data_IF_152730555461
#
_entry.id   IF_152730555461
#
_cell.length_a   1.000
_cell.length_b   1.000
_cell.length_c   1.000
_cell.angle_alpha   90.00
_cell.angle_beta   90.00
_cell.angle_gamma   90.00
#
_symmetry.space_group_name_H-M   'P 1'
#
loop_
_entity.id
_entity.type
_entity.pdbx_description
1 polymer ?
#
# COMPACT_ATOMS: atom_id res chain seq x y z
N UNK A 1 -12.45 5.30 20.03
CA UNK A 1 -11.66 4.43 19.19
C UNK A 1 -10.12 5.04 19.19
N UNK A 2 -9.37 3.68 19.36
CA UNK A 2 -8.08 4.20 19.12
C UNK A 2 -7.68 4.63 18.10
N UNK A 3 -6.54 5.74 18.11
CA UNK A 3 -5.93 5.93 16.86
C UNK A 3 -4.55 5.41 16.50
N UNK A 4 -4.39 5.03 15.53
CA UNK A 4 -3.08 4.31 15.06
C UNK A 4 -2.58 5.03 14.02
N UNK A 5 -1.55 6.15 14.44
CA UNK A 5 -1.06 7.31 12.88
C UNK A 5 -0.03 6.36 12.01
N UNK A 6 -0.27 6.66 10.64
CA UNK A 6 0.52 6.18 9.54
C UNK A 6 1.69 5.96 9.82
N UNK A 7 2.18 6.96 11.24
CA UNK A 7 3.70 7.07 11.15
C UNK A 7 4.10 5.91 11.88
N UNK A 8 3.22 5.03 12.63
CA UNK A 8 4.03 4.32 13.63
C UNK A 8 4.88 2.71 12.37
N UNK A 9 4.43 3.31 11.22
CA UNK A 9 4.80 2.50 10.10
C UNK A 9 6.23 3.04 9.53
N UNK A 10 6.84 3.91 9.81
CA UNK A 10 8.32 5.12 9.51
C UNK A 10 9.42 4.21 9.61
N UNK A 11 10.33 4.02 8.35
CA UNK A 11 11.58 3.66 9.00
C UNK A 11 12.30 4.57 8.07
N UNK A 12 13.45 5.15 8.83
CA UNK A 12 14.22 6.37 9.16
C UNK A 12 15.05 5.76 8.05
N UNK A 13 15.62 6.87 6.40
CA UNK A 13 16.64 6.71 5.83
C UNK A 13 15.70 5.71 4.70
N UNK A 14 14.29 5.02 4.80
CA UNK A 14 13.87 4.26 4.06
C UNK A 14 14.41 4.62 2.62
N UNK A 15 14.44 5.81 2.04
CA UNK A 15 14.96 6.18 0.58
C UNK A 15 15.79 5.64 -0.06
N UNK A 16 16.93 5.71 1.48
CA UNK A 16 18.26 6.09 0.72
C UNK A 16 18.96 4.55 0.62
N UNK A 17 18.20 3.95 1.78
CA UNK A 17 18.33 2.00 1.18
C UNK A 17 17.47 1.59 0.76
N UNK A 18 16.40 2.14 0.12
CA UNK A 18 15.82 1.08 -0.94
C UNK A 18 15.50 1.46 -2.14
N UNK A 19 16.12 2.69 -2.29
CA UNK A 19 16.07 3.28 -3.89
C UNK A 19 16.70 2.55 -4.96
N UNK A 20 17.51 1.79 -4.91
CA UNK A 20 18.64 1.13 -5.74
C UNK A 20 17.97 -0.07 -6.39
N UNK A 21 17.81 -0.99 -5.01
CA UNK A 21 16.62 -2.47 -5.28
C UNK A 21 15.65 -2.19 -6.08
N UNK A 22 14.77 -0.63 -5.60
CA UNK A 22 13.37 -0.60 -5.78
C UNK A 22 13.43 0.02 -7.81
N UNK A 23 14.48 0.62 -7.81
CA UNK A 23 14.56 0.76 -9.00
C UNK A 23 14.70 -0.22 -9.94
N UNK A 24 15.98 -1.57 -9.79
CA UNK A 24 16.02 -2.44 -10.49
C UNK A 24 15.09 -3.27 -10.53
N UNK A 25 13.82 -3.43 -9.76
CA UNK A 25 12.93 -4.21 -9.73
C UNK A 25 11.89 -3.73 -10.83
N UNK A 26 11.74 -2.26 -10.85
CA UNK A 26 11.09 -1.89 -12.06
C UNK A 26 11.76 -1.63 -13.05
N UNK A 27 13.25 -2.05 -13.43
CA UNK A 27 13.82 -1.71 -14.55
C UNK A 27 14.26 -0.05 -14.90
N UNK A 28 13.76 0.75 -13.40
CA UNK A 28 14.04 2.21 -13.79
C UNK A 28 13.16 3.09 -13.98
N UNK A 29 11.90 2.16 -14.06
CA UNK A 29 10.45 2.53 -15.10
C UNK A 29 9.99 3.22 -13.52
N UNK A 30 8.69 4.20 -13.85
CA UNK A 30 7.68 4.78 -12.91
C UNK A 30 6.99 3.51 -12.78
N UNK A 31 6.50 3.53 -10.97
CA UNK A 31 5.69 2.10 -11.09
C UNK A 31 4.32 2.29 -11.58
N UNK A 32 3.46 3.51 -12.03
CA UNK A 32 2.87 3.71 -12.46
C UNK A 32 2.37 4.63 -13.83
N UNK A 33 3.45 4.29 -14.69
CA UNK A 33 3.49 4.83 -16.34
C UNK A 33 4.97 4.34 -16.41
N UNK A 34 4.69 3.24 -16.91
CA UNK A 34 6.01 2.05 -17.16
C UNK A 34 6.71 3.21 -19.02
N UNK A 35 5.73 4.01 -19.25
CA UNK A 35 6.72 4.84 -20.56
C UNK A 35 7.47 5.69 -19.87
N UNK A 36 7.97 6.10 -18.72
CA UNK A 36 8.58 6.72 -17.99
C UNK A 36 9.84 6.40 -16.88
N UNK A 37 11.15 6.56 -17.77
CA UNK A 37 12.43 6.32 -16.86
C UNK A 37 12.40 7.05 -15.84
N UNK A 38 12.77 6.58 -15.03
CA UNK A 38 13.30 7.44 -13.41
C UNK A 38 14.65 8.11 -13.67
N UNK A 39 15.65 7.53 -14.07
CA UNK A 39 16.75 8.14 -14.35
C UNK A 39 16.84 9.13 -15.15
N UNK A 40 15.84 9.66 -16.07
CA UNK A 40 15.63 11.09 -17.16
C UNK A 40 14.81 11.87 -16.41
N UNK A 41 14.37 11.59 -14.77
CA UNK A 41 13.86 12.63 -14.02
C UNK A 41 14.62 13.29 -13.19
N UNK A 42 14.32 14.53 -12.53
CA UNK A 42 15.58 14.82 -11.14
C UNK A 42 15.24 14.26 -10.67
N UNK A 43 16.16 14.45 -9.14
CA UNK A 43 16.14 13.40 -7.67
C UNK A 43 14.78 14.03 -7.05
N UNK A 44 14.23 15.68 -7.50
CA UNK A 44 12.84 15.77 -6.46
C UNK A 44 11.63 15.44 -6.96
N UNK A 45 11.69 15.60 -8.41
CA UNK A 45 10.57 15.01 -9.23
C UNK A 45 9.93 13.54 -9.08
N UNK A 46 10.71 12.72 -7.92
CA UNK A 46 10.67 11.46 -8.01
C UNK A 46 10.65 10.84 -6.29
N UNK A 47 9.76 10.30 -6.08
CA UNK A 47 9.46 10.19 -4.46
C UNK A 47 9.77 8.25 -4.17
N UNK A 48 10.09 7.71 -3.43
CA UNK A 48 9.44 6.59 -2.90
C UNK A 48 8.35 6.20 -2.62
N UNK A 49 7.50 5.34 -3.07
CA UNK A 49 6.29 5.39 -3.16
C UNK A 49 5.75 3.84 -1.74
N UNK A 50 5.13 3.79 -1.19
CA UNK A 50 4.51 3.15 -0.58
C UNK A 50 3.26 2.20 -1.38
N UNK A 51 3.29 1.53 -2.52
CA UNK A 51 2.12 1.31 -3.08
C UNK A 51 0.97 0.79 -2.43
N UNK A 52 0.95 -0.12 -1.07
CA UNK A 52 -0.11 -0.05 -0.37
C UNK A 52 0.23 0.78 0.61
N UNK A 53 -0.46 2.27 0.48
CA UNK A 53 -0.09 3.68 1.83
C UNK A 53 -0.38 3.40 2.96
N UNK A 54 0.80 3.66 3.77
CA UNK A 54 0.84 3.69 5.12
C UNK A 54 -0.91 3.55 5.60
N UNK A 55 -1.64 4.54 5.69
CA UNK A 55 -2.48 5.06 6.15
C UNK A 55 -3.94 3.96 5.79
N UNK A 56 -3.40 2.98 4.73
CA UNK A 56 -4.34 1.98 4.44
C UNK A 56 -4.14 1.19 5.66
N UNK A 57 -2.89 1.03 6.25
CA UNK A 57 -2.81 0.05 7.43
C UNK A 57 -2.77 0.50 8.52
N UNK A 58 -2.86 2.05 8.89
CA UNK A 58 -3.47 2.72 9.91
C UNK A 58 -4.84 2.55 9.42
N UNK A 59 -5.54 2.51 8.75
CA UNK A 59 -7.36 2.16 8.29
C UNK A 59 -7.49 1.13 9.29
N UNK A 60 -6.71 -0.21 8.92
CA UNK A 60 -7.41 -1.66 8.88
C UNK A 60 -6.85 -1.70 10.29
N UNK A 61 -6.07 -1.15 10.93
CA UNK A 61 -5.38 -1.26 12.54
C UNK A 61 -6.78 -1.09 13.26
N UNK A 62 -7.29 0.16 12.88
CA UNK A 62 -8.51 0.64 13.72
C UNK A 62 -9.73 -0.23 14.06
N UNK A 63 -9.77 -0.99 13.05
CA UNK A 63 -10.85 -2.20 12.59
C UNK A 63 -10.01 -3.71 13.69
N UNK A 64 -9.40 -3.77 13.25
CA UNK A 64 -8.47 -5.04 14.28
C UNK A 64 -8.36 -4.84 15.55
N UNK A 65 -8.11 -3.64 16.29
CA UNK A 65 -8.40 -3.20 17.26
C UNK A 65 -9.56 -3.19 18.27
N UNK A 66 -10.64 -3.31 17.60
CA UNK A 66 -11.84 -3.56 17.70
C UNK A 66 -11.87 -5.02 17.98
N UNK A 67 -11.16 -6.11 17.56
CA UNK A 67 -11.30 -7.69 18.00
C UNK A 67 -10.27 -7.88 18.82
N UNK A 68 -8.73 -7.13 19.07
CA UNK A 68 -7.99 -7.55 20.29
C UNK A 68 -7.56 -6.26 20.99
N UNK A 69 -8.30 -6.40 22.12
CA UNK A 69 -8.22 -5.79 23.45
C UNK A 69 -6.42 -6.00 24.41
N UNK A 70 -5.90 -6.87 23.80
CA UNK A 70 -4.25 -6.59 24.11
C UNK A 70 -3.31 -6.15 23.76
N UNK A 71 -2.69 -5.07 24.38
CA UNK A 71 -1.95 -4.24 24.19
C UNK A 71 -0.49 -4.90 23.53
N UNK A 72 0.01 -5.92 24.50
CA UNK A 72 1.28 -6.77 23.73
C UNK A 72 0.74 -7.51 22.25
N UNK A 73 -0.22 -7.73 22.24
CA UNK A 73 -0.42 -8.36 20.76
C UNK A 73 -0.59 -7.35 19.71
N UNK A 74 -0.78 -6.00 20.44
CA UNK A 74 -0.94 -4.71 19.04
C UNK A 74 0.21 -4.37 18.84
N UNK A 75 1.08 -4.55 19.51
CA UNK A 75 2.77 -3.88 19.70
C UNK A 75 3.29 -4.74 18.73
N UNK A 76 3.39 -6.15 18.67
CA UNK A 76 3.81 -7.11 17.63
C UNK A 76 2.88 -6.82 16.66
N UNK A 77 2.26 -6.94 16.88
CA UNK A 77 1.17 -6.70 15.56
C UNK A 77 2.10 -5.36 14.32
N UNK A 78 2.30 -4.53 15.36
CA UNK A 78 2.44 -3.17 14.34
C UNK A 78 4.20 -3.54 14.55
N UNK A 79 5.02 -3.85 15.41
CA UNK A 79 5.98 -3.79 14.60
C UNK A 79 6.24 -5.17 13.65
N UNK A 80 5.59 -6.29 13.61
CA UNK A 80 5.28 -7.23 12.45
C UNK A 80 4.96 -6.22 11.34
N UNK A 81 3.72 -5.44 11.58
CA UNK A 81 3.53 -5.08 9.89
C UNK A 81 4.36 -3.94 9.34
N UNK A 82 5.29 -3.15 10.06
CA UNK A 82 6.06 -2.29 9.98
C UNK A 82 7.44 -3.32 9.18
N UNK A 83 7.91 -3.89 9.64
CA UNK A 83 8.92 -4.88 9.21
C UNK A 83 8.70 -5.33 8.30
N UNK A 84 8.04 -6.53 7.91
CA UNK A 84 7.25 -7.24 7.60
C UNK A 84 6.73 -7.28 6.42
N UNK A 85 5.92 -6.71 6.41
CA UNK A 85 4.87 -6.07 5.00
C UNK A 85 4.78 -4.54 4.54
N UNK A 86 5.16 -3.69 5.33
CA UNK A 86 4.46 -2.04 4.80
C UNK A 86 6.12 -1.64 4.40
N UNK A 87 7.26 -1.94 4.62
CA UNK A 87 8.47 -1.74 3.88
C UNK A 87 8.98 -2.43 3.23
N UNK A 88 8.49 -3.80 2.82
CA UNK A 88 9.50 -4.79 2.14
C UNK A 88 9.45 -3.86 0.61
N UNK A 89 10.70 -4.40 -0.24
CA UNK A 89 10.66 -3.87 -1.40
C UNK A 89 9.58 -4.12 -2.69
N UNK A 90 8.66 -5.00 -2.46
CA UNK A 90 7.25 -5.36 -3.02
C UNK A 90 6.24 -4.34 -2.68
N UNK A 91 6.23 -3.74 -1.88
CA UNK A 91 5.18 -2.63 -1.41
C UNK A 91 6.18 -1.36 -1.50
N UNK A 92 7.21 -1.44 -1.99
CA UNK A 92 7.65 -0.01 -2.51
C UNK A 92 8.37 0.39 -3.89
N UNK A 93 7.79 0.77 -4.12
CA UNK A 93 7.88 1.58 -6.04
C UNK A 93 8.77 3.00 -5.90
N UNK A 94 9.59 3.72 -7.18
CA UNK A 94 9.60 4.92 -7.34
C UNK A 94 8.50 5.67 -8.55
N UNK A 95 8.34 6.76 -8.04
CA UNK A 95 6.94 7.39 -9.26
C UNK A 95 7.31 8.52 -8.75
N UNK A 96 6.58 9.42 -9.66
CA UNK A 96 6.35 11.12 -9.64
C UNK A 96 5.94 11.65 -8.71
N UNK A 97 6.89 12.66 -7.95
CA UNK A 97 5.97 13.56 -6.69
C UNK A 97 4.79 13.66 -7.37
N UNK A 98 4.56 13.95 -8.06
CA UNK A 98 2.80 14.19 -8.63
C UNK A 98 1.88 13.41 -9.06
N UNK A 99 2.37 12.54 -9.26
CA UNK A 99 1.45 10.98 -8.94
C UNK A 99 1.33 10.35 -7.66
N UNK A 100 2.42 10.31 -6.90
CA UNK A 100 2.62 9.68 -5.30
C UNK A 100 1.26 10.78 -4.69
N UNK A 101 1.12 11.84 -4.98
CA UNK A 101 0.25 13.33 -3.86
C UNK A 101 -0.76 12.85 -4.37
N UNK A 102 -1.34 12.70 -5.80
CA UNK A 102 -2.47 12.22 -5.98
C UNK A 102 -3.16 11.16 -5.71
N UNK A 103 -2.57 10.31 -5.72
CA UNK A 103 -2.50 8.71 -5.46
C UNK A 103 -2.50 8.76 -4.09
N UNK A 104 -1.90 9.20 -3.19
CA UNK A 104 -2.41 9.54 -1.77
C UNK A 104 -3.38 10.34 -1.13
N UNK A 105 -3.95 11.50 -1.65
CA UNK A 105 -5.22 12.33 -1.70
C UNK A 105 -6.36 11.68 -1.90
N UNK A 106 -6.14 10.68 -2.87
CA UNK A 106 -7.48 9.12 -3.27
C UNK A 106 -7.59 8.76 -2.49
N UNK A 107 -6.09 8.21 -1.44
CA UNK A 107 -6.44 7.10 -0.73
C UNK A 107 -7.29 7.48 0.36
N UNK A 108 -6.38 8.89 1.13
CA UNK A 108 -6.97 9.63 2.46
C UNK A 108 -8.66 9.58 2.27
N UNK A 109 -9.10 10.76 0.94
CA UNK A 109 -10.05 10.72 0.95
C UNK A 109 -11.33 9.53 0.51
N UNK A 110 -10.73 8.62 0.08
CA UNK A 110 -11.56 7.26 0.22
C UNK A 110 -11.51 6.94 1.23
N UNK A 111 -10.41 6.81 2.44
CA UNK A 111 -10.31 6.12 4.44
C UNK A 111 -11.17 6.70 4.68
N UNK A 112 -10.72 8.19 4.87
CA UNK A 112 -11.86 9.47 5.48
C UNK A 112 -13.50 9.00 5.52
N UNK A 113 -13.79 8.63 3.99
CA UNK A 113 -15.33 8.76 3.62
C UNK A 113 -15.84 6.75 4.26
N UNK A 114 -14.82 6.34 4.31
CA UNK A 114 -15.22 4.95 4.82
C UNK A 114 -15.26 4.54 6.46
N UNK A 115 -14.20 5.70 6.77
CA UNK A 115 -14.62 6.15 8.47
C UNK A 115 -15.67 6.50 8.59
N UNK A 116 -15.80 7.26 8.73
CA UNK A 116 -17.29 8.62 8.63
C UNK A 116 -18.71 7.85 8.26
N UNK A 117 -18.46 6.77 7.29
CA UNK A 117 -19.69 6.64 6.88
C UNK A 117 -20.60 7.26 5.29
N UNK A 118 -19.61 8.18 5.04
CA UNK A 118 -19.66 9.19 3.92
C UNK A 118 -19.54 8.48 2.85
N UNK A 119 -19.04 7.43 2.49
CA UNK A 119 -18.27 6.74 0.67
C UNK A 119 -19.08 6.04 0.04
N UNK A 120 -19.77 7.01 -0.89
CA UNK A 120 -20.83 6.42 -2.08
C UNK A 120 -20.14 6.09 -3.60
N UNK A 121 -18.74 6.50 -3.49
CA UNK A 121 -18.15 5.84 -4.76
C UNK A 121 -16.81 5.10 -4.69
N UNK A 122 -16.27 4.16 -5.70
CA UNK A 122 -15.37 3.31 -5.84
C UNK A 122 -13.67 3.89 -5.67
N UNK A 123 -12.43 3.50 -5.10
CA UNK A 123 -11.57 3.93 -4.75
C UNK A 123 -10.72 4.72 -6.72
N UNK A 124 -11.18 4.20 -7.59
CA UNK A 124 -11.09 4.71 -8.86
C UNK A 124 -11.66 6.22 -9.46
N UNK A 125 -12.82 6.18 -9.09
CA UNK A 125 -13.42 7.41 -8.99
C UNK A 125 -13.15 8.97 -7.91
N UNK A 126 -12.24 8.19 -7.04
CA UNK A 126 -11.45 9.27 -6.31
C UNK A 126 -10.03 9.24 -6.86
N UNK A 127 -9.65 8.68 -7.83
CA UNK A 127 -8.91 8.56 -8.48
C UNK A 127 -8.84 9.53 -9.76
N UNK A 128 -10.23 9.32 -9.66
CA UNK A 128 -10.45 10.52 -11.11
C UNK A 128 -10.54 11.90 -10.82
N UNK A 129 -10.92 12.23 -9.56
CA UNK A 129 -10.79 13.24 -8.82
C UNK A 129 -10.06 14.05 -8.99
N UNK A 130 -8.33 13.48 -8.76
CA UNK A 130 -7.59 13.93 -8.33
C UNK A 130 -6.52 13.94 -9.90
N UNK A 131 -6.91 14.56 -10.68
CA UNK A 131 -6.82 14.20 -12.53
C UNK A 131 -5.52 13.24 -12.90
N UNK A 132 -5.61 11.98 -12.32
CA UNK A 132 -4.84 10.98 -12.62
C UNK A 132 -5.68 10.38 -13.94
N UNK A 133 -4.50 10.18 -15.23
CA UNK A 133 -5.02 9.72 -16.40
C UNK A 133 -5.87 8.23 -15.95
N UNK A 134 -7.03 8.24 -17.05
CA UNK A 134 -7.50 6.71 -16.82
C UNK A 134 -6.37 5.52 -17.22
N UNK A 135 -5.21 5.83 -17.46
CA UNK A 135 -4.17 4.66 -17.92
C UNK A 135 -3.51 4.28 -16.65
N UNK A 136 -3.15 5.99 -15.89
CA UNK A 136 -2.48 5.75 -14.44
C UNK A 136 -3.42 5.06 -13.02
N UNK A 137 -4.52 5.51 -13.37
CA UNK A 137 -5.38 5.11 -12.28
C UNK A 137 -5.60 3.53 -12.42
N UNK A 138 -5.84 3.25 -13.69
CA UNK A 138 -5.92 1.09 -13.54
C UNK A 138 -4.70 0.35 -13.24
N UNK A 139 -3.52 1.54 -13.67
CA UNK A 139 -1.99 0.56 -13.29
C UNK A 139 -1.87 0.98 -11.69
N UNK A 140 -2.62 2.56 -11.13
CA UNK A 140 -2.70 2.19 -9.34
C UNK A 140 -3.63 0.77 -8.99
N UNK A 141 -4.79 0.70 -9.51
CA UNK A 141 -5.42 0.26 -8.93
C UNK A 141 -5.11 -1.30 -9.13
N UNK A 142 -4.54 -1.50 -9.87
CA UNK A 142 -3.68 -3.18 -10.28
C UNK A 142 -2.97 -3.29 -9.45
N UNK A 143 -1.46 -2.01 -9.22
CA UNK A 143 -0.29 -2.67 -8.85
C UNK A 143 -0.89 -2.63 -7.16
N UNK A 144 -1.60 -1.86 -6.44
CA UNK A 144 -2.37 -1.90 -5.13
C UNK A 144 -2.77 -3.13 -5.05
N UNK A 145 -3.67 -3.60 -5.71
CA UNK A 145 -4.59 -4.80 -5.81
C UNK A 145 -3.85 -6.30 -5.86
N UNK A 146 -2.72 -5.96 -6.53
CA UNK A 146 -1.24 -7.05 -6.63
C UNK A 146 -0.44 -7.02 -5.29
N UNK A 147 -0.58 -5.85 -4.70
CA UNK A 147 0.60 -6.11 -3.62
C UNK A 147 -0.54 -6.28 -2.19
N UNK A 148 -1.83 -5.97 -1.93
CA UNK A 148 -2.26 -6.36 -0.93
C UNK A 148 -2.76 -8.07 -1.10
N UNK A 149 -2.80 -8.45 -2.56
CA UNK A 149 -2.57 -10.17 -2.25
C UNK A 149 -1.34 -10.96 -1.82
N UNK A 150 -0.69 -9.90 -2.38
CA UNK A 150 0.89 -10.42 -2.02
C UNK A 150 0.71 -10.47 -0.50
N UNK A 151 0.69 -9.33 0.39
CA UNK A 151 0.72 -9.06 1.82
C UNK A 151 -0.23 -9.53 2.61
N UNK A 152 -1.47 -10.64 1.84
CA UNK A 152 -2.19 -11.27 2.72
C UNK A 152 -1.66 -12.59 2.52
N UNK A 153 -1.06 -12.65 1.31
CA UNK A 153 -0.03 -14.17 1.19
C UNK A 153 1.20 -14.30 2.71
N UNK A 154 1.63 -13.27 2.23
CA UNK A 154 2.59 -13.22 3.35
C UNK A 154 2.20 -13.97 5.15
N UNK A 155 1.02 -13.01 5.35
CA UNK A 155 0.74 -13.02 6.52
C UNK A 155 -0.49 -14.59 6.76
N UNK A 156 -0.69 -15.36 5.64
CA UNK A 156 -1.40 -16.43 5.63
C UNK A 156 -0.49 -17.79 5.87
N UNK A 157 0.86 -17.07 5.88
CA UNK A 157 2.01 -18.25 5.95
C UNK A 157 2.48 -18.41 7.42
N UNK A 158 2.11 -16.77 8.43
CA UNK A 158 2.07 -17.04 9.61
C UNK A 158 0.82 -17.43 10.75
N UNK A 159 -0.09 -18.21 9.38
CA UNK A 159 -1.15 -18.35 10.04
C UNK A 159 -1.70 -18.95 11.71
N UNK A 160 -0.81 -18.99 12.29
CA UNK A 160 -0.93 -19.56 13.47
C UNK A 160 -0.89 -18.11 14.67
N UNK A 161 -0.31 -17.12 14.48
CA UNK A 161 -0.98 -15.63 14.93
C UNK A 161 -2.53 -15.11 14.55
N UNK A 162 -3.19 -15.02 15.66
CA UNK A 162 -4.53 -14.45 15.57
C UNK A 162 -4.77 -12.98 15.12
N UNK A 163 -3.91 -12.11 15.70
CA UNK A 163 -3.60 -11.09 14.94
C UNK A 163 -3.05 -10.67 13.53
N UNK A 164 -2.31 -11.38 13.05
CA UNK A 164 -1.90 -11.34 11.93
C UNK A 164 -2.94 -12.18 10.82
N UNK A 165 -4.13 -12.77 11.61
CA UNK A 165 -4.97 -13.35 10.82
C UNK A 165 -6.04 -12.11 10.28
N UNK A 166 -6.43 -11.31 11.51
CA UNK A 166 -7.54 -10.17 11.61
C UNK A 166 -6.91 -9.38 10.89
N UNK A 167 -5.42 -8.81 10.52
CA UNK A 167 -4.86 -8.12 9.75
C UNK A 167 -5.02 -8.32 8.16
N UNK A 168 -5.03 -10.02 8.34
CA UNK A 168 -4.81 -10.20 6.68
C UNK A 168 -6.66 -10.05 6.60
N UNK A 169 -7.71 -10.29 7.45
CA UNK A 169 -8.86 -10.21 6.82
C UNK A 169 -9.60 -8.71 6.63
N UNK A 170 -9.24 -7.42 7.25
CA UNK A 170 -9.33 -6.20 6.95
C UNK A 170 -8.32 -5.73 5.73
N UNK A 171 -7.18 -6.90 5.40
CA UNK A 171 -6.39 -6.34 3.95
C UNK A 171 -7.55 -6.41 3.23
N UNK A 172 -8.02 -8.02 3.07
CA UNK A 172 -9.03 -8.47 1.82
C UNK A 172 -10.96 -7.49 1.92
N UNK A 173 -10.87 -6.75 3.06
CA UNK A 173 -11.84 -6.00 3.66
C UNK A 173 -11.77 -4.60 2.49
N UNK A 174 -10.64 -4.43 2.84
CA UNK A 174 -10.12 -3.43 1.70
C UNK A 174 -10.37 -3.46 0.45
N UNK A 175 -9.33 -4.59 0.08
CA UNK A 175 -9.17 -4.98 -1.19
C UNK A 175 -10.72 -4.78 -2.00
N UNK A 176 -11.50 -5.73 -1.36
CA UNK A 176 -13.15 -5.92 -2.09
C UNK A 176 -14.10 -3.91 -2.10
N UNK A 177 -13.74 -3.74 -0.95
CA UNK A 177 -13.99 -2.20 -0.36
C UNK A 177 -13.42 -1.00 -1.78
N UNK A 178 -12.50 -1.18 -1.86
CA UNK A 178 -11.73 -0.58 -3.30
C UNK A 178 -12.07 -0.47 -4.50
N UNK A 179 -12.69 -1.85 -4.87
CA UNK A 179 -13.15 -2.32 -5.86
C UNK A 179 -12.39 -2.70 -6.45
N UNK A 180 -10.86 -3.31 -6.39
CA UNK A 180 -9.52 -3.66 -6.95
C UNK A 180 -9.52 -4.83 -7.69
N UNK A 181 -10.32 -4.46 -9.44
CA UNK A 181 -9.89 -5.49 -9.93
C UNK A 181 -8.41 -5.99 -10.98
N UNK A 182 -7.66 -7.15 -10.21
CA UNK A 182 -6.67 -7.77 -11.12
C UNK A 182 -7.21 -7.98 -12.23
N UNK A 183 -6.56 -7.73 -13.42
CA UNK A 183 -6.22 -8.71 -14.14
C UNK A 183 -5.44 -9.79 -13.91
N UNK A 184 -5.91 -10.92 -14.27
CA UNK A 184 -4.92 -12.23 -13.84
C UNK A 184 -3.98 -12.15 -13.84
N UNK A 185 -3.31 -12.95 -12.77
CA UNK A 185 -1.48 -12.99 -12.44
C UNK A 185 -1.22 -14.14 -12.93
N UNK A 186 -0.19 -13.31 -13.99
CA UNK A 186 0.47 -13.94 -14.98
C UNK A 186 2.72 -13.79 -13.60
N UNK A 187 2.05 -14.81 -13.50
CA UNK A 187 3.48 -15.48 -12.14
C UNK A 187 4.63 -13.94 -11.66
N UNK A 188 3.61 -13.56 -10.78
CA UNK A 188 5.43 -12.40 -9.84
C UNK A 188 6.24 -14.08 -9.37
N UNK A 189 7.12 -13.83 -10.24
CA UNK A 189 8.26 -14.62 -10.50
C UNK A 189 8.93 -13.97 -8.76
N UNK A 190 9.11 -14.46 -7.49
CA UNK A 190 9.78 -14.14 -6.32
C UNK A 190 11.27 -13.75 -6.97
N UNK A 191 11.62 -12.67 -6.79
CA UNK A 191 12.88 -12.21 -7.07
C UNK A 191 14.16 -12.66 -6.14
N UNK A 192 14.56 -14.24 -6.43
CA UNK A 192 15.37 -15.03 -5.60
C UNK A 192 16.70 -13.73 -5.43
N UNK A 193 17.33 -13.68 -4.03
CA UNK A 193 18.02 -12.75 -3.70
C UNK A 193 19.42 -13.45 -3.46
#
# INVERSE_FOLDING_TARGET
MKYYSPSLFDVKGLRDNAERQVAKMYDDRDIYDKTTEISTLEREDVELDHIVERQCYSYTFIKVANRIEDEEEMSFLTQYTRDEIVNRYENLGLTRTSTNRSKGNACYSFLDDSLTGHRVQSFTAYLGEVNITRATSKEICNTIGKTLKLNQRWLDNESETPSLKHLRDELQNLYVSMELKTTSYDSFVPFDI
#
